data_IF_470704669502
#
_entry.id   IF_470704669502
#
_cell.length_a   1.000
_cell.length_b   1.000
_cell.length_c   1.000
_cell.angle_alpha   90.00
_cell.angle_beta   90.00
_cell.angle_gamma   90.00
#
_symmetry.space_group_name_H-M   'P 1'
#
loop_
_entity.id
_entity.type
_entity.pdbx_description
1 polymer ?
#
# COMPACT_ATOMS: atom_id res chain seq x y z
N UNK A 1 16.12 -16.03 16.06
CA UNK A 1 15.66 -15.46 15.90
C UNK A 1 15.38 -14.77 15.36
N UNK A 2 15.23 -15.22 14.89
CA UNK A 2 14.84 -14.67 13.94
C UNK A 2 15.29 -14.11 13.65
N UNK A 3 15.38 -13.35 13.98
CA UNK A 3 15.90 -12.37 13.29
C UNK A 3 17.20 -12.38 12.11
N UNK A 4 17.26 -12.51 12.42
CA UNK A 4 18.24 -12.24 11.42
C UNK A 4 18.57 -13.47 11.04
N UNK A 5 18.56 -14.12 11.90
CA UNK A 5 19.35 -15.25 11.98
C UNK A 5 18.03 -15.74 10.51
N UNK A 6 17.50 -15.39 9.83
CA UNK A 6 17.12 -15.92 9.29
C UNK A 6 17.81 -16.90 8.44
N UNK A 7 18.44 -16.09 7.63
CA UNK A 7 19.67 -17.26 6.90
C UNK A 7 19.85 -18.17 7.70
N UNK A 8 20.49 -17.67 8.72
CA UNK A 8 20.82 -19.50 9.16
C UNK A 8 20.10 -20.43 9.02
N UNK A 9 19.22 -20.08 9.91
CA UNK A 9 17.84 -21.19 10.31
C UNK A 9 17.56 -21.27 9.28
N UNK A 10 17.83 -21.01 8.49
CA UNK A 10 16.87 -21.67 7.50
C UNK A 10 17.31 -22.70 7.04
N UNK A 11 17.85 -23.09 7.32
CA UNK A 11 18.74 -24.44 6.93
C UNK A 11 17.14 -25.02 7.34
N UNK A 12 16.53 -24.99 8.10
CA UNK A 12 15.22 -25.80 8.50
C UNK A 12 14.56 -25.74 7.67
N UNK A 13 14.62 -24.59 6.67
CA UNK A 13 13.58 -24.88 6.03
C UNK A 13 13.05 -26.09 5.91
N UNK A 14 12.33 -25.76 4.63
CA UNK A 14 11.45 -27.10 4.39
C UNK A 14 10.42 -26.20 3.92
N UNK A 15 9.01 -26.78 4.17
CA UNK A 15 7.34 -26.13 3.77
C UNK A 15 7.37 -25.16 4.71
N UNK A 16 7.39 -25.35 5.86
CA UNK A 16 7.53 -24.51 7.38
C UNK A 16 8.14 -23.07 6.81
N UNK A 17 9.47 -23.24 6.28
CA UNK A 17 10.00 -22.06 6.05
C UNK A 17 9.36 -21.47 4.95
N UNK A 18 9.11 -21.82 3.69
CA UNK A 18 8.42 -21.51 2.73
C UNK A 18 7.04 -21.26 3.11
N UNK A 19 6.20 -21.43 3.51
CA UNK A 19 5.00 -21.32 4.26
C UNK A 19 5.25 -19.63 4.89
N UNK A 20 6.32 -19.90 6.02
CA UNK A 20 6.51 -18.66 6.73
C UNK A 20 6.64 -17.18 5.93
N UNK A 21 7.72 -17.63 5.02
CA UNK A 21 8.01 -16.52 4.17
C UNK A 21 6.89 -16.22 2.86
N UNK A 22 5.77 -16.73 2.60
CA UNK A 22 4.75 -16.75 1.64
C UNK A 22 3.56 -15.76 2.77
N UNK A 23 4.07 -16.14 4.35
CA UNK A 23 2.48 -15.41 5.11
C UNK A 23 3.86 -13.75 5.29
N UNK A 24 4.99 -13.44 5.30
CA UNK A 24 6.10 -12.36 5.79
C UNK A 24 5.26 -11.30 4.69
N UNK A 25 5.45 -12.35 3.06
CA UNK A 25 5.10 -10.98 1.99
C UNK A 25 3.85 -10.68 1.71
N UNK A 26 2.72 -11.37 2.35
CA UNK A 26 1.11 -11.23 2.53
C UNK A 26 1.21 -9.85 3.18
N UNK A 27 1.87 -10.27 4.31
CA UNK A 27 2.09 -8.86 6.05
C UNK A 27 2.69 -8.05 5.41
N UNK A 28 3.67 -7.69 4.77
CA UNK A 28 4.14 -6.64 4.05
C UNK A 28 3.47 -5.94 3.02
N UNK A 29 2.50 -6.43 2.35
CA UNK A 29 1.53 -6.25 1.36
C UNK A 29 0.55 -5.61 2.08
N UNK A 30 0.18 -6.01 2.65
CA UNK A 30 -0.81 -5.67 3.84
C UNK A 30 -0.82 -4.31 4.21
N UNK A 31 1.02 -4.25 5.13
CA UNK A 31 1.19 -2.72 5.23
C UNK A 31 1.34 -1.62 4.58
N UNK A 32 1.20 -1.79 2.79
CA UNK A 32 1.66 -1.37 1.68
C UNK A 32 0.06 -0.95 1.67
N UNK A 33 -0.82 -1.68 1.45
CA UNK A 33 -2.41 -1.60 1.36
C UNK A 33 -2.79 -0.48 1.73
N UNK A 34 -3.02 -1.05 3.52
CA UNK A 34 -3.45 -0.45 4.53
C UNK A 34 -2.87 1.33 5.16
N UNK A 35 -1.33 1.13 4.47
CA UNK A 35 -0.80 2.45 4.82
C UNK A 35 -0.96 3.56 3.45
N UNK A 36 -0.86 2.90 2.57
CA UNK A 36 -1.90 3.75 1.46
C UNK A 36 -3.05 4.36 1.58
N UNK A 37 -4.08 3.78 1.73
CA UNK A 37 -5.28 4.18 2.36
C UNK A 37 -4.84 5.49 3.71
N UNK A 38 -4.36 5.40 4.41
CA UNK A 38 -3.84 6.20 5.16
C UNK A 38 -3.48 7.37 5.34
N UNK A 39 -2.27 7.39 3.69
CA UNK A 39 -1.98 8.43 3.08
C UNK A 39 -3.23 9.04 2.31
N UNK A 40 -3.89 8.46 2.02
CA UNK A 40 -4.85 8.71 1.02
C UNK A 40 -5.50 10.16 1.85
N UNK A 41 -6.19 9.16 3.06
CA UNK A 41 -7.15 9.84 3.67
C UNK A 41 -6.16 10.92 4.96
N UNK A 42 -4.79 11.11 4.99
CA UNK A 42 -4.65 12.32 5.20
C UNK A 42 -4.85 13.23 4.33
N UNK A 43 -4.43 13.11 3.01
CA UNK A 43 -4.92 13.79 2.29
C UNK A 43 -6.10 14.77 1.88
N UNK A 44 -6.68 13.61 1.87
CA UNK A 44 -8.13 14.06 1.98
C UNK A 44 -8.37 15.06 3.41
N UNK A 45 -7.84 14.91 4.15
CA UNK A 45 -8.49 15.75 5.16
C UNK A 45 -7.49 16.93 5.32
N UNK A 46 -6.50 17.09 5.13
CA UNK A 46 -5.42 18.37 4.86
C UNK A 46 -6.04 18.93 3.88
N UNK A 47 -6.30 18.13 2.82
CA UNK A 47 -6.89 19.33 1.75
C UNK A 47 -8.42 19.85 2.15
N UNK A 48 -9.20 19.53 2.69
CA UNK A 48 -10.42 19.61 3.19
C UNK A 48 -10.21 20.97 3.77
N UNK A 49 -8.93 21.30 4.39
CA UNK A 49 -8.75 21.96 5.54
C UNK A 49 -7.82 22.94 4.85
N UNK A 50 -7.58 22.90 3.81
CA UNK A 50 -6.64 24.53 2.74
C UNK A 50 -5.42 24.32 2.26
N UNK A 51 -5.06 22.59 3.32
CA UNK A 51 -3.27 22.78 3.20
C UNK A 51 -3.00 21.86 1.49
N UNK A 52 -1.63 22.22 1.16
CA UNK A 52 -1.22 22.23 0.24
C UNK A 52 -0.80 20.04 0.21
N UNK A 53 -0.60 19.66 -0.61
CA UNK A 53 0.14 18.05 -0.74
C UNK A 53 1.18 18.33 0.25
N UNK A 54 2.12 18.90 -0.44
CA UNK A 54 3.47 18.86 -0.47
C UNK A 54 3.46 19.39 1.99
N UNK A 55 2.82 20.06 1.91
CA UNK A 55 2.64 20.58 3.71
C UNK A 55 2.54 19.49 4.27
N UNK A 56 0.87 18.63 4.03
CA UNK A 56 0.49 17.57 4.52
C UNK A 56 1.70 16.28 4.67
N UNK A 57 2.04 16.17 3.19
CA UNK A 57 3.68 14.90 3.26
C UNK A 57 4.55 15.28 4.38
N UNK A 58 4.10 16.40 4.45
CA UNK A 58 5.61 17.25 5.49
C UNK A 58 4.97 16.22 7.09
N UNK A 59 3.89 17.05 7.21
CA UNK A 59 3.91 16.50 8.41
C UNK A 59 3.29 15.22 8.75
N UNK A 60 3.38 14.41 7.90
CA UNK A 60 3.56 12.83 8.43
C UNK A 60 4.86 12.37 8.57
N UNK A 61 5.69 13.35 8.30
CA UNK A 61 7.35 12.77 7.83
C UNK A 61 7.43 12.12 9.91
N UNK A 62 6.96 12.44 10.63
CA UNK A 62 7.13 11.49 12.02
C UNK A 62 5.90 10.89 12.50
N UNK A 63 5.27 9.89 11.50
CA UNK A 63 3.86 9.25 11.69
C UNK A 63 4.35 7.87 11.30
N UNK A 64 3.81 7.27 11.79
CA UNK A 64 3.71 6.02 11.32
C UNK A 64 3.43 5.72 9.28
N UNK A 65 2.81 7.04 8.83
CA UNK A 65 2.81 6.52 7.54
C UNK A 65 3.91 7.56 6.60
N UNK A 66 5.12 7.22 7.52
CA UNK A 66 6.36 8.32 6.95
C UNK A 66 6.65 6.93 5.68
N UNK A 67 6.96 6.26 5.54
CA UNK A 67 7.25 4.78 4.56
C UNK A 67 6.95 5.42 3.47
N UNK A 68 5.79 5.59 3.84
CA UNK A 68 4.76 5.24 2.56
C UNK A 68 4.29 6.34 1.70
N UNK A 69 4.53 7.64 2.83
CA UNK A 69 4.46 8.84 2.07
C UNK A 69 5.90 9.30 1.56
N UNK A 70 7.11 8.32 2.00
CA UNK A 70 8.46 8.68 1.19
C UNK A 70 8.28 8.15 0.52
N UNK A 71 7.85 7.02 0.35
CA UNK A 71 7.61 5.97 -1.26
C UNK A 71 6.76 6.51 -2.25
N UNK A 72 5.96 7.05 -1.91
CA UNK A 72 5.41 7.63 -2.96
C UNK A 72 4.53 9.38 -3.16
N UNK A 73 5.49 9.36 -2.27
CA UNK A 73 5.47 11.42 -2.30
C UNK A 73 5.67 11.99 -4.01
N UNK A 74 6.53 11.12 -4.69
CA UNK A 74 7.25 11.54 -6.35
C UNK A 74 5.79 11.32 -6.85
N UNK A 75 5.37 10.98 -6.73
CA UNK A 75 4.17 10.58 -7.75
C UNK A 75 2.68 11.66 -7.36
N UNK A 76 2.85 11.67 -5.73
CA UNK A 76 1.77 12.76 -5.58
C UNK A 76 1.98 14.43 -5.77
N UNK A 77 3.29 14.41 -5.70
CA UNK A 77 3.94 15.83 -6.52
C UNK A 77 3.71 15.85 -7.78
N UNK A 78 3.67 15.05 -8.21
CA UNK A 78 4.02 15.02 -10.17
C UNK A 78 5.24 15.05 -10.59
N UNK A 79 6.10 13.95 -9.51
CA UNK A 79 7.47 13.63 -9.89
C UNK A 79 7.53 13.30 -10.81
N UNK A 80 6.47 12.14 -10.62
CA UNK A 80 6.54 10.39 -11.12
C UNK A 80 5.58 10.62 -11.84
N UNK A 81 5.46 9.78 -13.11
CA UNK A 81 4.12 9.23 -13.60
C UNK A 81 3.99 8.15 -13.33
N UNK A 82 2.42 7.75 -12.91
CA UNK A 82 1.99 6.34 -12.69
C UNK A 82 2.17 5.52 -14.19
N UNK A 83 2.89 5.80 -14.83
CA UNK A 83 2.94 4.61 -15.92
C UNK A 83 4.78 4.79 -16.25
N UNK A 84 5.26 3.16 -16.06
CA UNK A 84 5.12 2.51 -15.90
C UNK A 84 4.95 2.34 -14.23
N UNK A 85 3.96 1.20 -13.89
CA UNK A 85 4.03 1.32 -12.02
C UNK A 85 4.98 0.33 -11.88
N UNK A 86 5.39 0.66 -10.56
CA UNK A 86 6.59 0.01 -10.15
C UNK A 86 5.66 -1.17 -8.86
N UNK A 87 4.62 -1.18 -8.48
CA UNK A 87 3.52 -2.44 -8.24
C UNK A 87 2.19 -1.84 -8.65
N UNK A 88 1.76 -2.80 -9.48
CA UNK A 88 0.35 -1.99 -10.08
C UNK A 88 -0.76 -2.08 -9.11
N UNK A 89 -2.07 -1.33 -9.81
CA UNK A 89 -3.18 -1.40 -8.83
C UNK A 89 -3.53 -2.97 -8.76
N UNK A 90 -3.56 -3.38 -9.80
CA UNK A 90 -4.13 -4.59 -10.01
C UNK A 90 -3.57 -5.82 -9.32
N UNK A 91 -1.94 -5.46 -9.14
CA UNK A 91 -1.22 -6.78 -8.15
C UNK A 91 -1.40 -6.27 -7.18
N UNK A 92 -1.94 -5.18 -6.47
CA UNK A 92 -2.19 -4.52 -4.60
C UNK A 92 -3.35 -5.12 -4.63
N UNK A 93 -4.05 -5.19 -5.40
CA UNK A 93 -5.63 -5.65 -5.49
C UNK A 93 -5.91 -6.69 -4.92
N UNK A 94 -5.29 -7.34 -5.98
CA UNK A 94 -4.74 -9.48 -5.82
C UNK A 94 -4.79 -9.60 -4.61
N UNK A 95 -3.43 -8.92 -3.85
CA UNK A 95 -2.94 -9.50 -2.95
C UNK A 95 -3.73 -8.89 -1.81
N UNK A 96 -4.59 -7.95 -1.44
CA UNK A 96 -5.40 -7.73 -0.77
C UNK A 96 -6.34 -8.70 -0.71
N UNK A 97 -6.79 -9.05 -1.85
CA UNK A 97 -8.11 -9.71 -1.94
C UNK A 97 -7.40 -10.84 -1.28
N UNK A 98 -6.47 -11.59 -1.69
CA UNK A 98 -5.65 -12.77 -0.62
C UNK A 98 -5.68 -12.54 0.64
N UNK A 99 -5.34 -11.49 1.24
CA UNK A 99 -5.16 -11.36 2.26
C UNK A 99 -6.82 -12.14 3.16
N UNK A 100 -7.83 -10.81 2.28
CA UNK A 100 -9.23 -11.37 3.04
C UNK A 100 -9.21 -12.44 3.04
N UNK A 101 -9.62 -13.38 2.18
CA UNK A 101 -9.27 -14.85 2.25
C UNK A 101 -8.82 -15.57 2.78
N UNK A 102 -7.32 -14.78 3.44
CA UNK A 102 -6.78 -15.83 3.96
C UNK A 102 -6.86 -15.46 5.74
N UNK A 103 -7.50 -14.61 6.07
CA UNK A 103 -8.02 -14.37 7.39
C UNK A 103 -9.15 -14.81 7.83
N UNK A 104 -9.15 -15.34 9.13
CA UNK A 104 -10.34 -16.01 9.55
C UNK A 104 -11.10 -15.08 10.40
N UNK A 105 -11.08 -13.59 10.26
CA UNK A 105 -11.31 -12.47 10.93
C UNK A 105 -11.27 -11.42 9.56
N UNK A 106 -12.38 -10.45 9.77
CA UNK A 106 -12.62 -9.28 9.15
C UNK A 106 -11.50 -8.30 9.03
N UNK A 107 -10.71 -8.10 7.66
CA UNK A 107 -10.01 -7.23 7.96
C UNK A 107 -10.66 -6.10 7.16
N UNK A 108 -11.09 -4.63 7.51
CA UNK A 108 -11.40 -3.67 7.52
C UNK A 108 -10.63 -2.41 6.79
N UNK A 109 -9.73 -2.47 7.51
CA UNK A 109 -8.39 -1.39 6.50
C UNK A 109 -8.08 -1.93 5.59
N UNK A 110 -8.01 -3.23 5.29
CA UNK A 110 -7.78 -3.92 3.95
C UNK A 110 -9.14 -4.07 3.00
N UNK A 111 -10.35 -4.03 3.80
CA UNK A 111 -11.18 -3.66 2.93
C UNK A 111 -11.11 -2.53 2.16
N UNK A 112 -11.39 -1.53 3.18
CA UNK A 112 -11.09 0.22 2.52
C UNK A 112 -10.13 0.74 1.29
N UNK A 113 -8.86 -0.41 1.62
CA UNK A 113 -7.94 -0.38 0.97
C UNK A 113 -8.52 -0.85 -0.54
N UNK A 114 -9.14 -2.31 -0.78
CA UNK A 114 -9.57 -2.84 -1.89
C UNK A 114 -10.73 -1.69 -2.30
N UNK A 115 -11.68 -1.21 -1.81
CA UNK A 115 -12.14 -0.33 -2.41
C UNK A 115 -11.31 1.07 -3.03
N UNK A 116 -10.20 1.46 -2.79
CA UNK A 116 -10.19 2.42 -3.40
C UNK A 116 -8.83 1.57 -5.09
N UNK A 117 -8.24 0.35 -4.88
CA UNK A 117 -8.06 -0.23 -5.88
C UNK A 117 -9.23 -0.46 -6.74
N UNK A 118 -10.28 -0.62 -6.20
CA UNK A 118 -11.61 -1.23 -7.64
C UNK A 118 -11.83 -0.01 -8.27
N UNK A 119 -11.76 1.23 -7.39
CA UNK A 119 -12.43 2.72 -7.57
C UNK A 119 -11.09 2.82 -9.17
N UNK A 120 -9.82 2.38 -8.96
CA UNK A 120 -8.67 2.69 -10.08
C UNK A 120 -9.07 1.98 -11.12
N UNK A 121 -9.67 0.53 -10.71
CA UNK A 121 -9.63 -0.50 -11.69
C UNK A 121 -10.52 -0.23 -12.72
N UNK A 122 -11.84 0.71 -12.26
CA UNK A 122 -12.91 1.03 -12.71
C UNK A 122 -12.76 2.39 -13.67
N UNK A 123 -11.68 3.12 -13.27
CA UNK A 123 -11.21 4.57 -14.54
C UNK A 123 -10.51 3.34 -15.06
N UNK A 124 -9.34 2.30 -15.24
CA UNK A 124 -8.63 1.68 -16.48
C UNK A 124 -7.17 2.05 -16.05
N UNK A 125 -7.33 2.21 -14.73
CA UNK A 125 -5.79 2.35 -13.94
C UNK A 125 -5.03 0.86 -13.53
N UNK A 126 -5.96 -0.08 -13.83
CA UNK A 126 -5.54 -1.41 -12.87
C UNK A 126 -4.09 -1.92 -13.58
N UNK A 127 -3.32 -1.20 -14.40
CA UNK A 127 -2.03 -1.74 -14.82
C UNK A 127 -1.06 -0.06 -14.14
N UNK A 128 -1.62 0.30 -13.60
CA UNK A 128 -0.99 1.74 -13.51
C UNK A 128 -0.44 1.48 -12.14
N UNK A 129 0.82 2.04 -11.30
CA UNK A 129 1.22 2.17 -10.44
C UNK A 129 0.10 2.38 -9.55
N UNK A 130 0.29 1.87 -7.96
CA UNK A 130 -0.94 1.89 -7.02
C UNK A 130 -0.98 3.18 -6.46
N UNK A 131 -0.21 3.80 -6.99
CA UNK A 131 -0.15 5.54 -6.43
C UNK A 131 -1.22 6.19 -6.93
N UNK A 132 -1.67 4.96 -8.37
CA UNK A 132 -2.93 6.27 -9.05
C UNK A 132 -4.18 6.68 -7.79
N UNK A 133 -4.16 5.68 -7.01
CA UNK A 133 -5.48 6.09 -5.65
C UNK A 133 -4.95 7.13 -5.34
N UNK A 134 -3.45 7.82 -4.91
CA UNK A 134 -3.39 9.32 -4.70
C UNK A 134 -3.56 10.31 -5.80
N UNK A 135 -2.46 10.10 -7.14
CA UNK A 135 -2.80 10.99 -7.98
C UNK A 135 -4.18 11.40 -8.61
N UNK A 136 -4.89 9.94 -8.80
CA UNK A 136 -6.41 10.39 -9.29
C UNK A 136 -7.25 10.76 -8.13
N UNK A 137 -7.22 11.21 -7.03
CA UNK A 137 -7.90 11.19 -5.84
C UNK A 137 -9.15 12.28 -5.91
N UNK A 138 -9.12 13.19 -7.20
CA UNK A 138 -10.33 14.35 -7.04
C UNK A 138 -10.91 13.64 -8.26
N UNK A 139 -10.75 12.73 -8.91
CA UNK A 139 -11.37 12.77 -10.41
C UNK A 139 -12.54 11.57 -10.56
N UNK A 140 -12.57 11.09 -9.16
CA UNK A 140 -13.88 9.77 -8.91
C UNK A 140 -15.21 10.74 -8.28
#
# INVERSE_FOLDING_TARGET
>A
TIAEPWADENKLIGVESAATAAIGKLLANLALAVTAEGVLEALHLGESEGLDSEVILEMLDITGLAFMKNMKGPFITGERNTTPGDFTVDALCKDAKLMEMTANKPLPAVAAAIERFEEQQAMGHGDQDFSSIFVFRNKG
#
